data_IF_364303911952
#
_entry.id   IF_364303911952
#
_cell.length_a   1.000
_cell.length_b   1.000
_cell.length_c   1.000
_cell.angle_alpha   90.00
_cell.angle_beta   90.00
_cell.angle_gamma   90.00
#
_symmetry.space_group_name_H-M   'P 1'
#
loop_
_entity.id
_entity.type
_entity.pdbx_description
1 polymer ?
#
# COMPACT_ATOMS: atom_id res chain seq x y z
N UNK A 1 -9.17 -10.99 5.18
CA UNK A 1 -9.86 -11.36 3.88
C UNK A 1 -11.02 -11.58 4.56
N UNK A 2 -12.11 -11.37 3.12
CA UNK A 2 -14.20 -11.65 3.67
C UNK A 2 -13.78 -12.78 4.13
N UNK A 3 -13.38 -13.92 4.10
CA UNK A 3 -13.40 -14.75 4.67
C UNK A 3 -13.30 -15.31 5.97
N UNK A 4 -12.58 -14.47 6.50
CA UNK A 4 -11.94 -14.34 8.39
C UNK A 4 -10.65 -14.82 8.43
N UNK A 5 -10.01 -15.36 7.29
CA UNK A 5 -8.56 -15.53 7.02
C UNK A 5 -7.57 -14.16 7.30
N UNK A 6 -6.78 -14.33 8.26
CA UNK A 6 -5.49 -13.09 8.38
C UNK A 6 -4.24 -13.80 7.51
N UNK A 7 -3.76 -12.34 6.91
CA UNK A 7 -2.27 -12.60 6.84
C UNK A 7 -1.44 -11.36 6.97
N UNK A 8 -0.02 -11.74 7.15
CA UNK A 8 1.04 -10.86 7.69
C UNK A 8 1.59 -10.60 6.34
N UNK A 9 1.87 -9.56 5.94
CA UNK A 9 3.04 -9.38 4.54
C UNK A 9 4.26 -8.73 5.52
N UNK A 10 5.39 -8.92 4.76
CA UNK A 10 6.59 -8.34 6.02
C UNK A 10 7.83 -8.75 4.73
N UNK A 11 8.83 -7.97 5.01
CA UNK A 11 10.01 -8.32 4.12
C UNK A 11 10.92 -8.99 4.82
N UNK A 12 11.41 -10.09 4.28
CA UNK A 12 12.74 -10.66 4.70
C UNK A 12 13.46 -10.95 4.05
N UNK A 13 14.54 -12.05 4.00
CA UNK A 13 15.76 -12.17 3.29
C UNK A 13 16.47 -10.89 3.19
N UNK A 14 16.81 -10.44 4.39
CA UNK A 14 17.37 -8.94 4.35
C UNK A 14 16.74 -7.93 3.53
N UNK A 15 15.65 -8.09 3.67
CA UNK A 15 14.92 -6.52 2.98
C UNK A 15 14.74 -7.15 2.00
N UNK A 16 15.39 -8.18 0.99
CA UNK A 16 15.27 -8.88 -0.61
C UNK A 16 13.97 -9.06 -0.87
N UNK A 17 13.13 -9.85 0.18
CA UNK A 17 11.61 -10.14 -0.15
C UNK A 17 10.78 -9.90 0.55
N UNK A 18 9.66 -9.83 -0.33
CA UNK A 18 8.37 -9.78 0.39
C UNK A 18 7.47 -11.05 0.42
N UNK A 19 7.43 -11.48 2.20
CA UNK A 19 6.55 -12.73 2.41
C UNK A 19 5.21 -12.30 2.62
N UNK A 20 4.55 -13.20 2.35
CA UNK A 20 2.77 -13.05 2.68
C UNK A 20 3.20 -14.65 3.42
N UNK A 21 2.16 -14.33 4.50
CA UNK A 21 2.39 -15.41 5.48
C UNK A 21 0.74 -15.75 5.67
N UNK A 22 -0.21 -16.72 5.86
CA UNK A 22 -1.45 -16.97 6.37
C UNK A 22 -0.97 -17.48 7.83
N UNK A 23 -2.03 -16.86 8.61
CA UNK A 23 -1.85 -16.71 10.28
C UNK A 23 -2.66 -17.87 10.54
N UNK A 24 -2.42 -18.56 12.08
CA UNK A 24 -3.62 -19.50 12.69
C UNK A 24 -4.96 -18.31 12.49
N UNK A 25 -5.65 -19.94 12.52
CA UNK A 25 -7.44 -19.23 12.73
C UNK A 25 -7.43 -18.24 13.68
N UNK A 26 -6.81 -18.41 15.41
CA UNK A 26 -6.66 -17.36 16.28
C UNK A 26 -5.69 -15.89 16.41
N UNK A 27 -4.82 -15.96 14.90
CA UNK A 27 -4.49 -14.76 14.33
C UNK A 27 -3.09 -14.71 14.82
N UNK A 28 -3.00 -15.58 15.71
CA UNK A 28 -1.88 -15.42 16.58
C UNK A 28 -0.50 -15.90 16.29
N UNK A 29 -0.05 -16.57 14.83
CA UNK A 29 1.27 -16.79 14.42
C UNK A 29 1.07 -17.54 13.12
N UNK A 30 2.27 -17.44 12.38
CA UNK A 30 1.88 -17.97 10.95
C UNK A 30 1.39 -18.98 11.09
N UNK A 31 1.11 -20.16 9.84
CA UNK A 31 0.26 -21.29 10.37
C UNK A 31 1.42 -21.96 9.14
N UNK A 32 2.56 -21.44 8.61
CA UNK A 32 3.81 -22.46 8.07
C UNK A 32 3.16 -22.16 6.41
N UNK A 33 2.21 -21.84 6.21
CA UNK A 33 1.79 -21.43 4.82
C UNK A 33 2.60 -19.73 4.39
N UNK A 34 3.01 -19.97 3.52
CA UNK A 34 3.79 -18.19 3.08
C UNK A 34 3.73 -18.48 1.30
N UNK A 35 3.93 -17.36 0.86
CA UNK A 35 4.27 -17.17 -0.45
C UNK A 35 5.58 -15.99 -0.27
N UNK A 36 6.09 -16.23 -1.45
CA UNK A 36 7.51 -15.29 -1.70
C UNK A 36 7.06 -14.68 -2.44
N UNK A 37 7.29 -12.88 -2.72
CA UNK A 37 6.85 -12.48 -3.76
C UNK A 37 8.03 -10.88 -4.16
N UNK A 38 8.36 -10.46 -4.97
CA UNK A 38 9.01 -9.14 -5.54
C UNK A 38 10.65 -9.58 -5.37
N UNK A 39 11.19 -10.80 -5.25
CA UNK A 39 11.90 -11.58 -4.93
C UNK A 39 13.11 -10.67 -5.67
N UNK A 40 14.19 -10.21 -4.33
CA UNK A 40 15.09 -9.77 -4.94
C UNK A 40 14.95 -7.48 -4.97
N UNK A 41 13.11 -7.08 -4.94
CA UNK A 41 13.54 -5.86 -5.46
C UNK A 41 13.35 -4.90 -4.25
N UNK A 42 13.67 -5.67 -2.88
CA UNK A 42 13.39 -4.60 -1.77
C UNK A 42 12.15 -3.86 -1.25
N UNK A 43 11.09 -4.13 -1.86
CA UNK A 43 10.00 -3.59 -1.29
C UNK A 43 9.50 -4.01 0.02
N UNK A 44 9.19 -2.87 0.95
CA UNK A 44 8.56 -2.80 2.11
C UNK A 44 7.39 -1.63 2.64
N UNK A 45 6.53 -1.89 3.39
CA UNK A 45 5.54 -0.48 4.11
C UNK A 45 4.95 -0.88 3.49
N UNK A 46 3.73 -2.61 3.17
CA UNK A 46 2.93 -2.93 2.17
C UNK A 46 1.52 -2.49 3.10
N UNK A 47 0.32 -1.60 2.25
CA UNK A 47 -0.83 -1.38 2.36
C UNK A 47 -1.23 -1.84 1.72
N UNK A 48 -1.93 -2.85 1.85
CA UNK A 48 -3.12 -3.57 1.06
C UNK A 48 -4.52 -3.62 1.07
N UNK A 49 -5.42 -3.52 -0.20
CA UNK A 49 -7.34 -3.19 -0.11
C UNK A 49 -7.26 -4.72 -1.32
N UNK A 50 -8.41 -4.22 -0.96
CA UNK A 50 -9.17 -4.68 -1.80
C UNK A 50 -10.23 -4.48 -2.61
N UNK A 51 -10.42 -4.23 -4.19
CA UNK A 51 -11.22 -4.03 -5.05
C UNK A 51 -11.86 -4.65 -6.63
N UNK A 52 -12.89 -5.01 -6.51
CA UNK A 52 -14.03 -5.14 -7.58
C UNK A 52 -13.01 -6.78 -7.32
N UNK A 53 -13.11 -7.58 -6.31
CA UNK A 53 -12.43 -9.09 -6.06
C UNK A 53 -10.90 -9.47 -6.23
N UNK A 54 -9.99 -7.94 -6.86
CA UNK A 54 -8.69 -8.11 -7.08
C UNK A 54 -8.13 -7.39 -5.59
N UNK A 55 -6.50 -7.91 -5.50
CA UNK A 55 -6.17 -7.74 -4.35
C UNK A 55 -5.17 -6.18 -4.99
N UNK A 56 -4.68 -5.20 -4.28
CA UNK A 56 -3.75 -4.20 -4.42
C UNK A 56 -3.17 -3.96 -3.32
N UNK A 57 -1.60 -3.66 -3.96
CA UNK A 57 -0.86 -3.40 -2.49
C UNK A 57 0.64 -2.29 -3.06
N UNK A 58 0.18 -1.04 -2.48
CA UNK A 58 1.07 -0.03 -2.49
C UNK A 58 2.25 -0.60 -1.60
N UNK A 59 3.65 -0.25 -1.39
CA UNK A 59 4.54 -0.31 -1.51
C UNK A 59 6.33 0.65 -1.66
N UNK A 60 7.00 0.80 -1.06
CA UNK A 60 7.79 1.60 -0.91
C UNK A 60 9.27 0.55 -1.26
N UNK A 61 10.18 1.02 -1.68
CA UNK A 61 11.55 0.83 -1.95
C UNK A 61 12.55 0.36 -0.18
N UNK A 62 13.41 -0.24 -0.33
CA UNK A 62 14.07 -0.01 0.98
C UNK A 62 15.60 1.41 0.66
N UNK A 63 15.21 2.50 1.39
CA UNK A 63 16.10 3.41 1.00
C UNK A 63 16.21 3.61 2.74
N UNK A 64 15.82 3.57 3.12
CA UNK A 64 15.93 3.96 4.77
C UNK A 64 15.30 5.42 5.04
N UNK A 65 15.50 6.56 5.74
CA UNK A 65 15.01 7.64 5.33
C UNK A 65 15.28 8.90 4.29
N UNK A 66 15.42 8.12 3.31
CA UNK A 66 15.58 9.05 2.23
C UNK A 66 14.17 8.50 1.26
N UNK A 67 13.37 9.20 1.06
CA UNK A 67 11.92 9.03 0.01
C UNK A 67 12.32 8.24 -1.36
N UNK A 68 11.57 7.58 -1.71
CA UNK A 68 11.43 6.57 -2.84
C UNK A 68 10.30 6.62 -3.67
N UNK A 69 10.17 6.33 -5.00
CA UNK A 69 8.68 5.96 -5.45
C UNK A 69 7.69 5.03 -5.08
N UNK A 70 7.02 4.80 -4.79
CA UNK A 70 5.86 3.82 -4.30
C UNK A 70 5.77 3.18 -5.62
N UNK A 71 5.10 2.05 -5.32
CA UNK A 71 4.64 0.91 -6.39
C UNK A 71 3.65 0.33 -6.21
N UNK A 72 2.26 -0.06 -6.80
CA UNK A 72 1.48 -0.44 -6.50
C UNK A 72 1.63 -2.21 -7.72
N UNK A 73 1.13 -3.23 -7.08
CA UNK A 73 0.98 -4.27 -7.46
C UNK A 73 -0.24 -4.91 -7.07
N UNK A 74 -0.75 -6.32 -8.25
CA UNK A 74 -2.14 -6.70 -7.96
C UNK A 74 -2.09 -7.86 -8.11
N UNK A 75 -2.93 -8.44 -7.44
CA UNK A 75 -3.33 -9.85 -7.52
C UNK A 75 -4.47 -10.28 -7.80
N UNK A 76 -5.00 -11.48 -8.35
CA UNK A 76 -6.29 -12.40 -7.48
C UNK A 76 -6.31 -12.97 -6.81
N UNK A 77 -5.62 -13.06 -5.66
CA UNK A 77 -5.73 -13.41 -4.91
C UNK A 77 -4.39 -13.41 -3.87
N UNK A 78 -4.81 -13.05 -2.23
CA UNK A 78 -3.67 -12.31 -1.67
C UNK A 78 -2.24 -13.47 -2.00
N UNK A 79 -2.34 -14.80 -1.89
CA UNK A 79 -1.17 -15.80 -2.07
C UNK A 79 -1.32 -16.69 -3.09
N UNK A 80 -1.36 -15.54 -4.33
CA UNK A 80 -1.54 -15.80 -5.48
C UNK A 80 -0.25 -14.81 -6.40
N UNK A 81 0.10 -14.52 -7.30
CA UNK A 81 1.17 -14.04 -8.14
C UNK A 81 0.66 -12.58 -8.09
N UNK A 82 1.41 -11.88 -7.62
CA UNK A 82 1.74 -10.20 -7.96
C UNK A 82 1.90 -9.28 -8.75
N UNK A 83 1.73 -8.88 -9.29
CA UNK A 83 2.05 -8.44 -10.45
C UNK A 83 2.16 -6.44 -10.65
N UNK A 84 3.41 -6.28 -10.66
CA UNK A 84 3.65 -4.86 -10.54
C UNK A 84 3.19 -3.89 -11.25
N UNK A 85 2.42 -2.64 -11.33
CA UNK A 85 1.88 -1.92 -12.42
C UNK A 85 2.73 -0.86 -12.44
N UNK A 86 3.56 -0.15 -11.44
CA UNK A 86 4.09 1.11 -11.29
C UNK A 86 3.80 2.04 -10.34
N UNK A 87 4.25 3.10 -10.45
CA UNK A 87 4.20 4.25 -9.64
C UNK A 87 2.50 4.98 -9.97
N UNK A 88 1.46 4.68 -8.76
CA UNK A 88 0.22 5.42 -8.94
C UNK A 88 0.46 7.13 -8.26
N UNK A 89 1.36 7.38 -7.72
CA UNK A 89 1.31 8.86 -7.94
C UNK A 89 1.73 9.64 -8.73
N UNK A 90 1.04 10.64 -8.82
CA UNK A 90 0.78 11.44 -9.70
C UNK A 90 0.69 13.01 -9.58
N UNK A 91 1.93 14.02 -10.54
CA UNK A 91 2.00 15.25 -9.87
C UNK A 91 3.14 15.74 -9.66
N UNK A 92 3.59 16.75 -8.38
CA UNK A 92 4.82 17.43 -7.91
C UNK A 92 5.25 16.23 -7.34
N UNK A 93 6.40 16.20 -7.16
CA UNK A 93 6.98 15.39 -6.06
C UNK A 93 6.92 13.49 -6.04
N UNK A 94 5.99 13.25 -6.80
CA UNK A 94 5.11 12.12 -7.26
C UNK A 94 6.24 10.30 -7.72
N UNK A 95 7.34 11.40 -7.78
CA UNK A 95 8.73 10.21 -7.86
C UNK A 95 9.39 10.25 -6.47
N UNK A 96 8.99 10.32 -5.54
CA UNK A 96 9.26 10.33 -4.15
C UNK A 96 8.16 10.13 -2.87
N UNK A 97 7.00 9.69 -3.80
CA UNK A 97 6.17 9.45 -2.97
C UNK A 97 5.56 10.97 -1.91
N UNK A 98 5.60 11.81 -2.87
CA UNK A 98 5.49 12.96 -2.05
C UNK A 98 5.85 13.16 -0.50
N UNK A 99 7.31 12.79 -0.81
CA UNK A 99 8.20 12.72 0.43
C UNK A 99 7.58 11.70 1.78
N UNK A 100 6.83 10.96 1.66
CA UNK A 100 5.99 9.91 2.42
C UNK A 100 6.44 8.61 1.86
N UNK A 101 5.65 7.49 3.29
CA UNK A 101 5.63 6.47 3.10
C UNK A 101 4.55 5.56 3.43
N UNK A 102 3.89 4.71 2.45
CA UNK A 102 2.89 3.77 2.48
C UNK A 102 2.45 3.62 4.20
N UNK A 103 0.99 3.48 4.67
CA UNK A 103 0.87 2.84 5.75
C UNK A 103 -0.29 1.94 5.83
N UNK A 104 -1.69 2.71 4.65
CA UNK A 104 -2.83 2.03 5.15
C UNK A 104 -3.43 2.53 3.90
N UNK A 105 -4.38 1.65 3.46
CA UNK A 105 -5.66 2.17 2.83
C UNK A 105 -6.92 2.42 3.19
N UNK A 106 -7.22 3.41 3.34
CA UNK A 106 -8.74 3.71 4.32
C UNK A 106 -10.34 3.48 3.72
N UNK A 107 -11.09 2.33 3.34
CA UNK A 107 -11.92 2.31 2.89
C UNK A 107 -12.90 3.27 3.27
N UNK A 108 -13.86 3.87 2.35
CA UNK A 108 -14.85 5.14 2.80
C UNK A 108 -15.61 4.67 2.79
N UNK A 109 -16.59 4.41 4.14
CA UNK A 109 -17.52 4.12 4.61
C UNK A 109 -18.77 4.58 4.09
N UNK A 110 -19.68 3.82 3.28
CA UNK A 110 -21.20 4.13 2.73
C UNK A 110 -21.01 4.41 1.31
N UNK A 111 -19.56 4.41 0.99
CA UNK A 111 -19.12 4.33 -0.81
C UNK A 111 -18.54 3.29 -1.29
N UNK A 112 -19.08 3.04 -2.57
CA UNK A 112 -18.38 1.98 -3.40
C UNK A 112 -17.06 2.75 -4.09
N UNK A 113 -16.46 1.92 -4.01
CA UNK A 113 -14.87 1.99 -4.76
C UNK A 113 -14.10 3.30 -4.26
N UNK A 114 -14.41 3.80 -3.29
CA UNK A 114 -13.76 4.77 -2.40
C UNK A 114 -12.84 4.74 -1.94
N UNK A 115 -11.37 4.93 -1.27
CA UNK A 115 -10.57 4.55 -0.97
C UNK A 115 -9.51 5.72 -0.88
N UNK A 116 -8.77 5.99 0.92
CA UNK A 116 -7.99 7.28 0.79
C UNK A 116 -6.17 6.04 0.95
N UNK A 117 -5.56 6.49 0.55
CA UNK A 117 -3.88 6.16 1.04
C UNK A 117 -3.47 6.92 1.87
N UNK A 118 -2.96 6.31 2.63
CA UNK A 118 -2.71 7.49 3.64
C UNK A 118 -0.87 6.77 4.07
N UNK A 119 -0.32 7.93 4.22
CA UNK A 119 1.05 7.80 4.16
C UNK A 119 1.77 8.39 5.39
N UNK A 120 2.84 8.25 5.71
CA UNK A 120 3.35 8.74 6.73
C UNK A 120 4.80 9.87 6.38
N UNK A 121 4.79 11.15 6.31
CA UNK A 121 5.57 11.77 5.87
C UNK A 121 6.62 11.80 7.38
N UNK A 122 7.98 11.31 7.48
CA UNK A 122 9.06 11.23 8.25
C UNK A 122 10.12 12.56 8.17
N UNK A 123 9.99 12.87 9.29
CA UNK A 123 10.86 14.10 9.94
C UNK A 123 12.04 13.41 10.41
N UNK A 124 12.90 12.75 9.85
CA UNK A 124 14.13 12.21 10.21
C UNK A 124 15.01 12.63 11.63
N UNK A 125 14.57 14.67 11.35
CA UNK A 125 16.12 14.66 12.07
C UNK A 125 14.78 15.64 13.96
N UNK A 126 13.67 14.88 13.53
CA UNK A 126 13.06 15.33 14.85
C UNK A 126 11.01 14.41 13.97
N UNK A 127 11.38 13.43 14.95
CA UNK A 127 10.41 12.68 14.78
C UNK A 127 8.70 12.66 14.84
N UNK A 128 9.26 13.68 16.29
CA UNK A 128 7.80 14.26 17.47
C UNK A 128 6.93 14.86 16.01
N UNK A 129 8.12 15.79 15.00
CA UNK A 129 6.97 16.66 14.26
C UNK A 129 7.00 16.02 12.99
N UNK A 130 7.05 14.65 13.18
CA UNK A 130 6.59 14.07 11.75
C UNK A 130 5.23 14.12 10.96
N UNK A 131 4.88 14.06 9.71
CA UNK A 131 3.31 14.80 8.98
C UNK A 131 2.54 13.31 8.88
N UNK A 132 1.36 13.43 8.21
CA UNK A 132 1.02 12.41 7.34
C UNK A 132 0.09 13.02 6.00
N UNK A 133 0.26 12.17 4.70
CA UNK A 133 -0.05 12.88 3.73
C UNK A 133 -1.16 11.69 3.40
N UNK A 134 -2.79 12.42 3.18
CA UNK A 134 -3.77 11.34 2.75
C UNK A 134 -4.38 11.40 1.82
N UNK A 135 -4.39 11.18 0.60
CA UNK A 135 -5.01 11.42 -0.79
C UNK A 135 -5.88 10.75 -1.25
N UNK A 136 -7.22 10.81 -1.72
CA UNK A 136 -8.27 10.11 -2.22
C UNK A 136 -7.28 9.32 -3.22
N UNK A 137 -7.73 7.84 -3.61
CA UNK A 137 -7.37 7.09 -5.13
C UNK A 137 -8.02 7.32 -5.98
N UNK A 138 -8.12 7.41 -7.13
CA UNK A 138 -8.84 7.69 -8.30
C UNK A 138 -8.14 6.26 -9.08
N UNK A 139 -10.00 5.84 -9.42
CA UNK A 139 -9.95 4.44 -10.10
C UNK A 139 -10.70 5.08 -11.49
N UNK A 140 -9.99 5.11 -12.20
CA UNK A 140 -10.58 5.29 -13.63
C UNK A 140 -10.17 4.16 -14.83
N UNK A 141 -11.46 3.82 -15.43
CA UNK A 141 -11.22 2.73 -16.62
C UNK A 141 -10.40 1.49 -15.83
N UNK A 142 -10.52 1.11 -14.57
CA UNK A 142 -9.62 -0.10 -14.17
C UNK A 142 -8.10 0.49 -14.00
N UNK A 143 -7.68 1.65 -14.01
CA UNK A 143 -6.49 2.57 -13.40
C UNK A 143 -6.25 3.28 -12.51
N UNK A 144 -5.35 2.74 -11.33
CA UNK A 144 -5.77 3.47 -10.29
C UNK A 144 -4.24 4.49 -9.70
N UNK A 145 -4.67 5.66 -9.75
CA UNK A 145 -4.00 6.71 -9.15
C UNK A 145 -3.98 7.77 -7.95
N UNK A 146 -3.03 8.06 -7.68
CA UNK A 146 -3.02 8.62 -6.46
C UNK A 146 -2.74 10.27 -6.47
N UNK A 147 -3.42 10.90 -7.00
CA UNK A 147 -3.50 12.50 -7.39
C UNK A 147 -2.79 13.12 -6.32
N UNK A 148 -1.86 14.51 -6.07
CA UNK A 148 -1.69 15.29 -5.48
C UNK A 148 -2.39 15.83 -5.29
N UNK A 149 -3.09 16.67 -4.34
CA UNK A 149 -3.96 17.59 -3.45
C UNK A 149 -3.41 18.42 -2.42
N UNK A 150 -3.48 19.75 -3.00
CA UNK A 150 -3.47 20.81 -1.44
C UNK A 150 -4.47 20.90 -0.73
N UNK A 151 -5.57 20.54 -1.05
CA UNK A 151 -6.68 20.29 -0.31
C UNK A 151 -7.72 19.40 -1.08
N UNK A 152 -8.43 19.07 0.25
CA UNK A 152 -9.60 18.00 -0.42
C UNK A 152 -10.44 18.15 0.45
N UNK A 153 -12.02 17.50 0.25
CA UNK A 153 -12.82 17.16 0.62
C UNK A 153 -13.59 15.97 0.53
N UNK A 154 -14.57 15.22 0.99
CA UNK A 154 -15.58 13.67 0.64
C UNK A 154 -16.31 13.86 -0.33
N UNK A 155 -16.07 15.07 -0.97
CA UNK A 155 -17.13 15.05 -2.18
C UNK A 155 -16.09 14.33 -3.13
N UNK A 156 -15.12 14.29 -3.20
CA UNK A 156 -14.25 13.94 -4.19
C UNK A 156 -14.73 12.49 -4.77
N UNK A 157 -15.65 11.95 -3.75
CA UNK A 157 -16.03 10.71 -3.93
C UNK A 157 -17.74 10.68 -4.36
N UNK A 158 -18.07 11.86 -4.78
CA UNK A 158 -19.41 11.78 -5.04
C UNK A 158 -19.55 11.48 -6.69
N UNK A 159 -19.01 10.56 -7.15
CA UNK A 159 -19.23 10.52 -8.55
C UNK A 159 -20.10 9.20 -8.29
#
# INVERSE_FOLDING_TARGET
DDDGRAYQFYSSEHNATMYISLLTDDYLKPSGRFTRNFIGESREAPAVFKQDGKYYMLSSGCTGWNPNVAEIAVADSIMGEWRTIGNPCTGPDADKTFYAQSTYVQPVAGKKNAYIAMFDRWKKTDLEDSRYVWLPIQIEGGVLTIPWRDKWNMDVFDK
#
